data_IF_896799973299
#
_entry.id   IF_896799973299
#
_cell.length_a   1.000
_cell.length_b   1.000
_cell.length_c   1.000
_cell.angle_alpha   90.00
_cell.angle_beta   90.00
_cell.angle_gamma   90.00
#
_symmetry.space_group_name_H-M   'P 1'
#
loop_
_entity.id
_entity.type
_entity.pdbx_description
1 polymer ?
#
# COMPACT_ATOMS: atom_id res chain seq x y z
N UNK A 1 -7.19 7.35 -4.58
CA UNK A 1 -6.14 7.19 -5.65
C UNK A 1 -7.40 6.19 -6.75
N UNK A 2 -6.97 6.32 -7.95
CA UNK A 2 -7.25 5.65 -9.20
C UNK A 2 -7.00 4.54 -9.56
N UNK A 3 -7.05 3.37 -10.27
CA UNK A 3 -6.37 2.21 -10.57
C UNK A 3 -5.14 2.47 -11.31
N UNK A 4 -4.42 3.23 -11.72
CA UNK A 4 -3.51 3.91 -12.69
C UNK A 4 -2.67 4.10 -11.51
N UNK A 5 -3.42 5.26 -10.39
CA UNK A 5 -2.24 6.05 -9.12
C UNK A 5 -1.60 4.43 -8.68
N UNK A 6 -2.71 3.42 -8.07
CA UNK A 6 -2.23 2.22 -7.84
C UNK A 6 -0.71 1.52 -8.55
N UNK A 7 -1.42 1.24 -10.10
CA UNK A 7 -0.27 0.32 -11.03
C UNK A 7 0.80 0.96 -10.94
N UNK A 8 0.89 2.64 -10.84
CA UNK A 8 2.34 3.18 -11.03
C UNK A 8 2.73 3.02 -9.19
N UNK A 9 2.58 2.95 -8.51
CA UNK A 9 2.79 2.49 -7.26
C UNK A 9 3.24 0.91 -6.75
N UNK A 10 2.69 0.34 -7.30
CA UNK A 10 3.27 -1.13 -7.43
C UNK A 10 4.06 -1.53 -8.80
N UNK A 11 4.58 -0.41 -9.53
CA UNK A 11 5.35 -0.52 -10.18
C UNK A 11 7.01 -0.04 -9.97
N UNK A 12 6.62 0.96 -9.60
CA UNK A 12 7.53 1.67 -8.59
C UNK A 12 8.46 0.70 -7.13
N UNK A 13 7.52 -0.12 -6.54
CA UNK A 13 7.83 -1.12 -5.18
C UNK A 13 8.61 -1.52 -6.48
N UNK A 14 8.35 -2.56 -7.38
CA UNK A 14 8.74 -3.26 -8.10
C UNK A 14 9.93 -2.96 -8.91
N UNK A 15 10.48 -2.02 -9.19
CA UNK A 15 12.04 -1.15 -9.26
C UNK A 15 12.47 -1.02 -8.28
N UNK A 16 12.11 -0.78 -6.95
CA UNK A 16 12.79 -0.23 -5.77
C UNK A 16 13.78 -2.07 -4.88
N UNK A 17 13.01 -3.04 -6.34
CA UNK A 17 13.38 -4.38 -5.78
C UNK A 17 12.77 -4.51 -4.40
N UNK A 18 11.17 -4.04 -3.81
CA UNK A 18 10.24 -4.81 -3.04
C UNK A 18 9.72 -6.08 -3.58
N UNK A 19 10.38 -7.05 -2.77
CA UNK A 19 10.16 -8.50 -2.82
C UNK A 19 8.76 -8.84 -2.42
N UNK A 20 8.07 -8.23 -1.33
CA UNK A 20 6.86 -8.60 -0.92
C UNK A 20 6.28 -7.72 -0.11
N UNK A 21 4.86 -7.21 0.04
CA UNK A 21 4.47 -6.22 0.59
C UNK A 21 4.59 -6.51 2.26
N UNK A 22 4.87 -5.17 2.80
CA UNK A 22 4.93 -5.67 4.35
C UNK A 22 3.98 -4.38 4.52
N UNK A 23 3.56 -3.95 6.04
CA UNK A 23 3.21 -3.40 6.46
C UNK A 23 3.83 -2.10 6.73
N UNK A 24 5.02 -2.35 6.95
CA UNK A 24 6.02 -1.45 7.11
C UNK A 24 5.73 -0.61 5.42
N UNK A 25 5.99 -1.08 3.94
CA UNK A 25 6.29 -0.82 3.40
C UNK A 25 4.90 -0.25 2.72
N UNK A 26 3.85 -0.75 3.13
CA UNK A 26 2.88 0.26 2.85
C UNK A 26 2.38 1.44 3.17
N UNK A 27 2.87 1.22 4.81
CA UNK A 27 2.53 2.58 5.65
C UNK A 27 3.32 3.37 4.82
N UNK A 28 4.43 3.28 4.77
CA UNK A 28 6.01 4.53 4.12
C UNK A 28 5.67 4.78 3.19
N UNK A 29 4.84 4.44 1.75
CA UNK A 29 4.60 4.68 0.72
C UNK A 29 3.31 4.69 0.37
N UNK A 30 2.38 4.70 1.27
CA UNK A 30 1.64 5.32 1.18
C UNK A 30 0.88 6.62 0.76
N UNK A 31 1.66 7.28 1.41
CA UNK A 31 1.30 8.94 1.09
C UNK A 31 2.01 9.30 -1.02
N UNK A 32 2.13 7.95 -2.00
CA UNK A 32 2.29 7.97 -2.90
C UNK A 32 0.80 8.13 -3.41
N UNK A 33 -0.20 7.36 -2.70
CA UNK A 33 -1.39 7.25 -3.38
C UNK A 33 -2.54 7.82 -2.93
N UNK A 34 -2.18 8.38 -1.48
CA UNK A 34 -3.07 9.57 -0.54
C UNK A 34 -2.27 10.76 -0.55
N UNK A 35 -3.18 11.85 -0.71
CA UNK A 35 -2.64 13.03 -0.84
C UNK A 35 -2.92 13.53 0.52
N UNK A 36 -4.19 13.42 1.16
CA UNK A 36 -4.53 13.73 2.93
C UNK A 36 -4.04 12.89 3.67
N UNK A 37 -3.60 13.95 4.51
CA UNK A 37 -2.96 12.76 5.82
C UNK A 37 -4.04 12.25 6.66
N UNK A 38 -5.13 12.88 6.89
CA UNK A 38 -6.14 12.20 7.56
C UNK A 38 -6.64 10.87 7.04
N UNK A 39 -6.44 10.88 5.37
CA UNK A 39 -6.83 9.24 4.66
C UNK A 39 -5.84 8.45 4.79
N UNK A 40 -4.40 9.14 5.03
CA UNK A 40 -3.43 8.24 5.44
C UNK A 40 -3.71 7.77 6.82
N UNK A 41 -3.81 8.68 7.54
CA UNK A 41 -4.21 7.80 9.30
C UNK A 41 -5.25 6.76 9.31
N UNK A 42 -6.55 7.07 8.26
CA UNK A 42 -7.52 6.14 8.43
C UNK A 42 -6.94 4.60 7.83
N UNK A 43 -6.27 4.61 6.82
CA UNK A 43 -5.53 3.35 6.33
C UNK A 43 -4.82 2.43 6.77
N UNK A 44 -3.68 3.59 7.27
CA UNK A 44 -2.50 3.30 8.17
C UNK A 44 -2.76 2.32 9.50
N UNK A 45 -1.99 0.94 9.39
CA UNK A 45 -2.16 0.36 10.52
C UNK A 45 -3.32 -0.60 10.02
N UNK A 46 -4.20 -1.02 10.88
CA UNK A 46 -5.38 -1.94 10.50
C UNK A 46 -6.05 -2.62 9.81
N UNK A 47 -6.63 -1.13 9.12
CA UNK A 47 -7.32 -1.55 7.45
C UNK A 47 -6.26 -2.60 6.70
N UNK A 48 -5.13 -1.14 6.47
CA UNK A 48 -4.18 -1.73 5.58
C UNK A 48 -3.50 -3.44 5.85
N UNK A 49 -3.65 -3.34 7.19
CA UNK A 49 -3.52 -4.85 7.75
C UNK A 49 -3.93 -6.06 7.50
N UNK A 50 -5.01 -5.42 7.60
CA UNK A 50 -6.92 -6.62 7.16
C UNK A 50 -6.70 -6.81 5.82
N UNK A 51 -6.41 -6.05 4.85
CA UNK A 51 -5.97 -6.23 3.34
C UNK A 51 -4.98 -7.36 2.95
N UNK A 52 -4.01 -6.53 3.58
CA UNK A 52 -3.06 -7.38 3.41
C UNK A 52 -2.94 -8.85 3.93
N UNK A 53 -3.63 -9.08 5.29
CA UNK A 53 -3.77 -10.62 5.47
C UNK A 53 -5.03 -11.16 4.30
N UNK A 54 -5.64 -10.92 4.27
CA UNK A 54 -6.63 -11.20 3.20
C UNK A 54 -6.34 -11.11 1.93
N UNK A 55 -5.20 -10.27 1.59
CA UNK A 55 -4.60 -10.78 0.04
C UNK A 55 -3.81 -12.29 0.25
N UNK A 56 -3.14 -12.51 1.66
CA UNK A 56 -2.14 -13.41 1.42
C UNK A 56 -2.35 -15.09 2.06
N UNK A 57 -3.57 -14.73 2.39
CA UNK A 57 -4.75 -16.09 2.55
C UNK A 57 -5.31 -16.53 1.48
N UNK A 58 -5.49 -15.99 0.33
CA UNK A 58 -5.62 -15.68 -0.94
C UNK A 58 -4.97 -16.22 -1.57
N UNK A 59 -3.57 -16.46 -1.70
CA UNK A 59 -2.43 -16.72 -2.37
C UNK A 59 -1.97 -17.96 -2.27
#
# INVERSE_FOLDING_TARGET
PGVAETLDWANSLTQLDVVALTPEIINDTLGALLKYQDDIIKVRGSEAARLLAEIQSAA
#
